data_IF_869511104755
#
_entry.id   IF_869511104755
#
_cell.length_a   1.000
_cell.length_b   1.000
_cell.length_c   1.000
_cell.angle_alpha   90.00
_cell.angle_beta   90.00
_cell.angle_gamma   90.00
#
_symmetry.space_group_name_H-M   'P 1'
#
loop_
_entity.id
_entity.type
_entity.pdbx_description
1 polymer ?
#
# COMPACT_ATOMS: atom_id res chain seq x y z
N UNK A 1 -43.61 7.82 15.55
CA UNK A 1 -42.66 9.09 15.51
C UNK A 1 -41.79 8.83 15.60
N UNK A 2 -41.21 9.53 14.80
CA UNK A 2 -39.33 9.38 14.17
C UNK A 2 -39.22 10.66 15.32
N UNK A 3 -38.62 10.42 16.00
CA UNK A 3 -37.40 11.60 16.96
C UNK A 3 -36.26 11.73 16.70
N UNK A 4 -36.57 12.63 16.04
CA UNK A 4 -34.36 13.45 15.29
C UNK A 4 -33.62 13.24 17.00
N UNK A 5 -33.09 12.37 16.90
CA UNK A 5 -31.63 13.05 17.50
C UNK A 5 -30.71 13.79 17.57
N UNK A 6 -30.96 14.15 18.91
CA UNK A 6 -29.85 16.03 18.85
C UNK A 6 -28.70 16.00 18.43
N UNK A 7 -27.98 14.93 18.32
CA UNK A 7 -26.54 13.98 18.45
C UNK A 7 -26.23 14.50 16.93
N UNK A 8 -26.79 14.37 15.95
CA UNK A 8 -27.56 14.57 14.36
C UNK A 8 -26.63 15.61 13.96
N UNK A 9 -27.46 17.12 15.11
CA UNK A 9 -26.87 18.43 14.36
C UNK A 9 -25.41 18.67 15.42
N UNK A 10 -24.74 18.10 16.56
CA UNK A 10 -23.69 18.53 16.92
C UNK A 10 -22.36 18.66 16.30
N UNK A 11 -21.59 19.46 15.66
CA UNK A 11 -20.60 19.51 15.26
C UNK A 11 -19.29 19.03 15.62
N UNK A 12 -19.46 18.65 17.21
CA UNK A 12 -18.47 17.95 18.05
C UNK A 12 -18.30 16.68 16.94
N UNK A 13 -19.04 16.24 16.64
CA UNK A 13 -18.84 14.74 15.72
C UNK A 13 -18.62 14.93 14.35
N UNK A 14 -17.55 14.51 14.00
CA UNK A 14 -16.92 14.47 12.48
C UNK A 14 -17.90 14.45 11.25
N UNK A 15 -18.40 13.23 11.49
CA UNK A 15 -20.10 12.77 10.38
C UNK A 15 -20.76 13.80 10.33
N UNK A 16 -20.74 15.25 11.34
CA UNK A 16 -21.85 16.07 11.40
C UNK A 16 -21.00 17.08 10.16
N UNK A 17 -19.68 17.38 10.46
CA UNK A 17 -19.09 18.15 9.81
C UNK A 17 -19.11 17.85 8.63
N UNK A 18 -18.66 16.47 8.06
CA UNK A 18 -18.93 16.09 6.97
C UNK A 18 -20.33 16.15 6.01
N UNK A 19 -21.25 16.17 6.81
CA UNK A 19 -22.42 16.25 6.14
C UNK A 19 -22.70 17.34 5.84
N UNK A 20 -22.34 18.31 6.98
CA UNK A 20 -22.15 19.86 6.37
C UNK A 20 -21.53 20.57 5.40
N UNK A 21 -20.26 19.94 5.12
CA UNK A 21 -19.65 20.29 4.38
C UNK A 21 -20.02 19.66 2.25
N UNK A 22 -20.23 18.61 3.04
CA UNK A 22 -20.92 17.99 1.68
C UNK A 22 -21.52 18.70 1.20
N UNK A 23 -22.71 18.96 1.98
CA UNK A 23 -23.89 20.21 1.41
C UNK A 23 -23.32 21.55 0.94
N UNK A 24 -22.15 21.99 1.31
CA UNK A 24 -21.67 22.94 0.98
C UNK A 24 -21.34 22.75 -0.37
N UNK A 25 -20.63 21.92 -0.86
CA UNK A 25 -19.75 21.09 -1.78
C UNK A 25 -20.46 21.26 -2.65
N UNK A 26 -22.17 20.64 -2.90
CA UNK A 26 -22.91 20.25 -3.68
C UNK A 26 -23.58 21.61 -3.96
N UNK A 27 -24.06 22.93 -3.29
CA UNK A 27 -23.99 24.39 -3.43
C UNK A 27 -23.16 24.39 -4.17
N UNK A 28 -21.83 24.44 -4.12
CA UNK A 28 -21.03 24.75 -5.22
C UNK A 28 -20.81 24.13 -6.40
N UNK A 29 -21.73 23.14 -6.68
CA UNK A 29 -21.13 22.05 -8.11
C UNK A 29 -20.96 21.43 -7.70
N UNK A 30 -20.75 20.44 -6.81
CA UNK A 30 -20.21 18.95 -6.77
C UNK A 30 -21.55 18.09 -6.91
N UNK A 31 -21.70 17.44 -7.95
CA UNK A 31 -22.68 16.26 -8.64
C UNK A 31 -21.99 14.79 -7.46
N UNK A 32 -22.71 14.34 -6.62
CA UNK A 32 -22.41 13.06 -5.79
C UNK A 32 -22.64 11.67 -6.79
N UNK A 33 -23.19 12.05 -8.04
CA UNK A 33 -23.01 10.66 -9.26
C UNK A 33 -22.00 10.59 -10.03
N UNK A 34 -21.41 12.21 -9.57
CA UNK A 34 -20.14 11.90 -10.73
C UNK A 34 -19.13 11.73 -9.30
N UNK A 35 -18.94 11.91 -8.26
CA UNK A 35 -18.18 11.45 -7.51
C UNK A 35 -18.01 10.18 -7.08
N UNK A 36 -19.40 9.15 -6.91
CA UNK A 36 -19.51 7.99 -6.96
C UNK A 36 -19.16 7.13 -7.78
N UNK A 37 -19.00 7.70 -8.89
CA UNK A 37 -18.34 7.06 -10.20
C UNK A 37 -17.00 7.12 -10.44
N UNK A 38 -16.45 8.47 -10.19
CA UNK A 38 -15.13 8.80 -10.14
C UNK A 38 -14.34 7.14 -9.07
N UNK A 39 -15.21 7.36 -7.60
CA UNK A 39 -14.94 5.89 -6.60
C UNK A 39 -14.95 5.04 -6.97
N UNK A 40 -15.86 4.01 -8.03
CA UNK A 40 -16.50 3.00 -8.93
C UNK A 40 -15.09 2.97 -9.82
N UNK A 41 -14.49 4.47 -10.33
CA UNK A 41 -14.15 3.99 -11.64
C UNK A 41 -12.24 3.74 -11.07
N UNK A 42 -12.21 4.56 -9.78
CA UNK A 42 -10.94 4.16 -8.74
C UNK A 42 -10.49 2.74 -8.09
N UNK A 43 -12.15 1.64 -7.75
CA UNK A 43 -12.24 1.02 -7.76
C UNK A 43 -11.63 -0.12 -8.77
N UNK A 44 -11.73 -0.30 -9.78
CA UNK A 44 -11.66 -1.17 -10.66
C UNK A 44 -10.65 -0.89 -11.12
N UNK A 45 -9.79 0.45 -11.35
CA UNK A 45 -8.30 0.52 -11.41
C UNK A 45 -7.44 -0.33 -10.42
N UNK A 46 -8.04 -0.49 -9.17
CA UNK A 46 -7.21 -0.70 -7.83
C UNK A 46 -7.08 -2.00 -8.12
N UNK A 47 -8.07 -2.55 -9.02
CA UNK A 47 -7.80 -4.32 -8.97
C UNK A 47 -7.18 -4.70 -9.99
N UNK A 48 -6.88 -3.94 -10.90
CA UNK A 48 -5.99 -4.26 -11.67
C UNK A 48 -5.01 -3.83 -11.51
N UNK A 49 -4.42 -3.49 -10.40
CA UNK A 49 -3.39 -3.18 -9.51
C UNK A 49 -2.99 -4.48 -8.95
N UNK A 50 -3.96 -4.49 -8.05
CA UNK A 50 -3.59 -6.33 -7.23
C UNK A 50 -3.39 -7.14 -7.91
N UNK A 51 -4.24 -7.30 -8.85
CA UNK A 51 -3.62 -8.17 -9.78
C UNK A 51 -2.16 -8.51 -10.27
N UNK A 52 -1.96 -7.49 -10.77
CA UNK A 52 -0.25 -7.37 -11.13
C UNK A 52 0.61 -7.26 -10.08
N UNK A 53 0.20 -6.86 -8.68
CA UNK A 53 0.78 -7.29 -7.59
C UNK A 53 0.89 -8.26 -7.35
N UNK A 54 -0.36 -9.11 -7.00
CA UNK A 54 -0.44 -10.53 -6.97
C UNK A 54 0.53 -11.46 -7.96
N UNK A 55 0.46 -10.95 -9.40
CA UNK A 55 1.29 -11.44 -10.28
C UNK A 55 2.69 -11.34 -10.11
N UNK A 56 3.49 -10.56 -9.76
CA UNK A 56 4.42 -10.26 -9.51
C UNK A 56 5.42 -10.53 -8.12
N UNK A 57 4.44 -10.53 -7.01
CA UNK A 57 4.72 -11.70 -6.24
C UNK A 57 4.99 -12.89 -6.25
N UNK A 58 4.37 -13.68 -7.03
CA UNK A 58 4.50 -15.13 -7.47
C UNK A 58 5.33 -15.50 -8.27
N UNK A 59 5.45 -14.49 -9.55
CA UNK A 59 6.57 -14.65 -10.59
C UNK A 59 8.02 -14.36 -10.50
N UNK A 60 8.15 -13.64 -8.70
CA UNK A 60 9.29 -12.88 -8.75
C UNK A 60 9.75 -12.92 -7.44
N UNK A 61 9.16 -13.73 -6.58
CA UNK A 61 9.78 -14.25 -5.46
C UNK A 61 9.92 -15.60 -5.18
N UNK A 62 10.84 -15.72 -4.19
CA UNK A 62 10.29 -17.30 -4.30
C UNK A 62 11.38 -17.41 -2.32
N UNK A 63 10.77 -18.81 -1.36
CA UNK A 63 11.14 -18.60 0.07
C UNK A 63 11.86 -19.33 -0.17
N UNK A 64 12.63 -19.31 1.30
CA UNK A 64 14.14 -20.16 1.57
C UNK A 64 13.59 -20.26 3.21
N UNK A 65 14.57 -21.46 3.52
CA UNK A 65 14.61 -21.69 5.02
C UNK A 65 13.11 -21.74 5.61
N UNK A 66 11.96 -22.73 5.03
CA UNK A 66 10.61 -22.78 5.73
C UNK A 66 9.84 -21.56 5.84
N UNK A 67 9.85 -20.44 4.93
CA UNK A 67 9.28 -19.41 4.93
C UNK A 67 9.89 -18.69 5.70
N UNK A 68 11.13 -17.87 6.29
CA UNK A 68 11.53 -17.40 7.11
C UNK A 68 12.23 -16.41 6.31
N UNK A 69 12.71 -16.88 5.22
CA UNK A 69 13.43 -15.80 4.16
C UNK A 69 12.85 -15.83 2.84
N UNK A 70 12.49 -14.34 2.12
CA UNK A 70 12.10 -13.83 1.16
C UNK A 70 13.24 -13.89 0.38
N UNK A 71 13.55 -14.00 -0.96
CA UNK A 71 14.05 -14.04 -2.07
C UNK A 71 13.73 -13.23 -3.24
N UNK A 72 13.84 -11.99 -3.54
CA UNK A 72 12.90 -10.92 -4.87
C UNK A 72 14.34 -11.07 -5.82
N UNK A 73 13.85 -11.65 -6.96
CA UNK A 73 14.86 -11.47 -8.42
C UNK A 73 14.95 -10.33 -8.51
N UNK A 74 15.62 -9.58 -10.21
CA UNK A 74 15.73 -8.46 -10.38
C UNK A 74 14.25 -8.49 -11.19
N UNK A 75 13.83 -8.89 -11.82
CA UNK A 75 12.56 -8.56 -12.54
C UNK A 75 11.56 -8.16 -11.88
N UNK A 76 11.44 -8.30 -10.90
CA UNK A 76 10.50 -7.85 -9.50
C UNK A 76 10.46 -6.20 -9.49
N UNK A 77 11.40 -5.40 -10.16
CA UNK A 77 11.58 -4.10 -9.92
C UNK A 77 11.62 -3.41 -10.94
N UNK A 78 11.48 -4.42 -12.19
CA UNK A 78 11.39 -4.04 -13.80
C UNK A 78 9.31 -3.56 -13.78
N UNK A 79 8.73 -3.78 -13.19
CA UNK A 79 7.52 -4.05 -12.90
C UNK A 79 7.21 -2.03 -12.63
N UNK A 80 5.69 -2.22 -12.87
CA UNK A 80 5.85 -0.32 -12.96
C UNK A 80 5.69 -0.15 -11.48
N UNK A 81 6.12 1.14 -10.96
CA UNK A 81 6.32 2.04 -9.98
C UNK A 81 5.67 1.58 -8.30
N UNK A 82 4.13 1.63 -8.83
CA UNK A 82 3.06 1.34 -8.01
C UNK A 82 2.91 0.01 -7.84
N UNK A 83 2.96 -0.81 -8.54
CA UNK A 83 3.46 -2.67 -8.68
C UNK A 83 4.33 -2.69 -7.73
N UNK A 84 5.27 -2.78 -8.08
CA UNK A 84 6.88 -2.70 -7.52
C UNK A 84 6.55 -2.74 -5.72
N UNK A 85 6.07 -0.95 -5.49
CA UNK A 85 5.81 -0.78 -4.55
C UNK A 85 4.82 -1.55 -3.15
N UNK A 86 3.86 -1.61 -3.44
CA UNK A 86 2.77 -2.57 -2.98
C UNK A 86 3.37 -3.77 -3.06
N UNK A 87 4.12 -4.29 -3.54
CA UNK A 87 4.58 -6.22 -3.83
C UNK A 87 5.79 -6.02 -2.42
N UNK A 88 6.55 -4.87 -2.82
CA UNK A 88 7.76 -4.89 -1.80
C UNK A 88 6.73 -4.69 -0.31
N UNK A 89 6.08 -3.81 -0.17
CA UNK A 89 5.52 -3.40 1.30
C UNK A 89 4.68 -4.81 1.25
N UNK A 90 4.15 -5.45 0.67
CA UNK A 90 3.08 -6.78 1.10
C UNK A 90 3.91 -7.66 1.47
N UNK A 91 5.71 -7.83 0.58
CA UNK A 91 6.52 -8.06 1.07
C UNK A 91 7.22 -8.53 2.03
N UNK A 92 7.40 -7.11 2.91
CA UNK A 92 8.16 -6.35 3.89
C UNK A 92 6.81 -6.90 5.41
N UNK A 93 5.40 -6.80 4.99
CA UNK A 93 4.54 -6.98 5.81
C UNK A 93 4.73 -8.77 6.54
N UNK A 94 4.52 -9.87 5.38
CA UNK A 94 4.61 -10.97 5.15
C UNK A 94 5.98 -11.26 6.05
N UNK A 95 7.12 -10.87 5.81
CA UNK A 95 8.08 -11.40 6.50
C UNK A 95 8.46 -10.85 8.00
N UNK A 96 7.72 -9.53 8.13
CA UNK A 96 8.11 -8.54 9.31
C UNK A 96 6.77 -9.23 10.40
N UNK A 97 5.72 -9.91 10.09
CA UNK A 97 4.76 -10.63 10.66
C UNK A 97 3.72 -8.88 11.05
N UNK A 98 3.79 -8.16 10.82
CA UNK A 98 3.39 -7.11 10.80
C UNK A 98 1.81 -6.93 10.33
N UNK A 99 0.83 -6.71 11.00
CA UNK A 99 -0.24 -5.67 10.95
C UNK A 99 -0.82 -5.02 9.94
N UNK A 100 -0.04 -3.89 9.75
CA UNK A 100 -0.09 -3.37 8.86
C UNK A 100 1.44 -2.56 7.89
N UNK A 101 1.14 -2.95 6.28
CA UNK A 101 1.94 -3.27 5.62
C UNK A 101 2.39 -1.44 5.27
N UNK A 102 3.90 -1.42 5.60
CA UNK A 102 4.95 -0.25 5.57
C UNK A 102 4.28 0.22 4.24
N UNK A 103 5.03 1.30 4.79
CA UNK A 103 4.26 2.82 3.50
C UNK A 103 5.18 4.04 4.08
N UNK A 104 5.55 4.75 2.81
CA UNK A 104 5.96 6.26 2.77
C UNK A 104 7.46 5.94 2.46
N UNK A 105 7.80 7.13 2.45
CA UNK A 105 9.40 7.96 1.80
C UNK A 105 10.15 6.69 2.09
N UNK A 106 11.14 6.23 3.10
CA UNK A 106 11.60 5.26 3.66
C UNK A 106 11.95 3.96 2.56
N UNK A 107 10.50 3.48 2.29
CA UNK A 107 10.29 2.06 1.30
C UNK A 107 10.31 2.61 -0.20
N UNK A 108 10.23 3.44 -0.59
CA UNK A 108 10.43 4.57 -1.93
C UNK A 108 12.00 4.87 -2.14
N UNK A 109 12.80 5.11 -0.78
CA UNK A 109 14.17 5.09 -0.45
C UNK A 109 14.95 3.58 -0.77
N UNK A 110 14.39 2.58 -0.01
CA UNK A 110 14.77 1.39 -0.19
C UNK A 110 14.84 0.94 -1.89
N UNK A 111 13.53 1.06 -2.60
CA UNK A 111 13.39 0.76 -3.81
C UNK A 111 14.69 1.51 -4.88
N UNK A 112 14.66 2.56 -4.78
CA UNK A 112 15.50 3.40 -5.61
C UNK A 112 16.77 3.09 -5.67
N UNK A 113 17.18 2.78 -3.94
CA UNK A 113 18.83 2.56 -3.62
C UNK A 113 18.94 0.72 -4.84
N UNK A 114 17.64 0.41 -4.79
CA UNK A 114 17.92 -1.37 -5.36
C UNK A 114 18.14 -1.18 -6.73
N UNK A 115 17.07 -0.32 -7.08
CA UNK A 115 16.72 0.17 -8.82
C UNK A 115 17.99 0.78 -8.75
N UNK A 116 19.16 1.36 -8.40
CA UNK A 116 20.03 2.16 -8.42
C UNK A 116 21.22 1.34 -8.45
N UNK A 117 21.42 0.02 -7.77
CA UNK A 117 22.56 -1.11 -7.36
C UNK A 117 23.46 -0.31 -6.08
N UNK A 118 22.65 0.63 -5.42
CA UNK A 118 23.38 0.91 -4.13
C UNK A 118 23.08 0.75 -2.74
N UNK A 119 21.97 -0.69 -2.63
CA UNK A 119 21.73 -0.94 -1.62
C UNK A 119 22.83 -2.14 -1.32
N UNK A 120 23.02 -1.74 0.10
CA UNK A 120 23.64 -2.94 0.83
C UNK A 120 23.09 -3.89 1.88
N UNK A 121 22.35 -3.00 2.84
CA UNK A 121 21.76 -3.66 3.81
C UNK A 121 21.37 -2.06 4.42
N UNK A 122 19.44 -2.60 4.38
CA UNK A 122 18.57 -1.84 4.86
C UNK A 122 17.74 -2.60 6.27
N UNK A 123 16.91 -2.01 7.45
CA UNK A 123 16.15 -2.12 7.87
C UNK A 123 14.49 -1.56 7.72
N UNK A 124 13.72 -1.96 7.69
CA UNK A 124 12.36 -1.59 7.74
C UNK A 124 11.16 -2.30 7.91
N UNK A 125 10.00 -2.31 8.74
CA UNK A 125 9.32 -3.36 8.90
C UNK A 125 9.12 -4.53 9.64
N UNK A 126 10.68 -3.97 10.61
CA UNK A 126 11.04 -5.36 11.01
C UNK A 126 11.72 -6.71 10.17
N UNK A 127 11.90 -5.99 8.85
CA UNK A 127 13.03 -6.90 8.48
C UNK A 127 14.31 -6.39 8.42
N UNK A 128 15.08 -7.05 7.86
CA UNK A 128 16.45 -7.20 7.05
C UNK A 128 16.42 -6.79 5.74
N UNK A 129 16.77 -6.63 5.00
CA UNK A 129 16.51 -6.15 3.53
C UNK A 129 18.26 -6.38 3.10
N UNK A 130 18.80 -7.18 2.30
CA UNK A 130 19.72 -7.58 2.27
C UNK A 130 20.03 -6.95 0.72
N UNK A 131 20.85 -7.03 -0.02
CA UNK A 131 21.18 -7.35 -1.35
C UNK A 131 22.97 -8.64 -1.64
N UNK A 132 21.96 -9.50 -2.05
CA UNK A 132 22.88 -10.42 -2.43
C UNK A 132 23.15 -10.79 -4.07
N UNK A 133 24.05 -10.44 -4.61
CA UNK A 133 24.39 -10.75 -6.20
C UNK A 133 23.25 -10.26 -6.72
N UNK A 134 22.52 -10.87 -7.80
CA UNK A 134 21.51 -9.72 -8.38
C UNK A 134 20.08 -10.00 -7.99
N UNK A 135 20.00 -10.98 -6.74
CA UNK A 135 18.66 -10.78 -5.22
C UNK A 135 18.90 -10.01 -4.73
N UNK A 136 17.67 -9.49 -3.61
CA UNK A 136 17.10 -8.75 -2.67
C UNK A 136 16.59 -10.38 -1.61
N UNK A 137 17.55 -10.32 -0.67
CA UNK A 137 16.89 -11.62 0.79
C UNK A 137 16.53 -10.15 1.90
N UNK A 138 14.86 -10.28 1.72
CA UNK A 138 14.33 -9.77 3.01
C UNK A 138 14.19 -11.28 4.11
N UNK A 139 14.43 -10.92 5.41
CA UNK A 139 14.29 -11.56 6.54
C UNK A 139 13.64 -10.99 7.93
N UNK A 140 13.16 -11.41 8.26
CA UNK A 140 12.74 -11.33 9.94
C UNK A 140 13.90 -10.78 10.89
N UNK A 141 14.00 -9.30 11.44
CA UNK A 141 14.86 -8.99 12.66
C UNK A 141 14.79 -9.59 13.23
N UNK A 142 15.91 -10.27 14.03
CA UNK A 142 15.77 -11.02 15.46
C UNK A 142 14.85 -10.31 16.85
#
# INVERSE_FOLDING_TARGET
FYVEDPTNYDEKYQRVRVRKLMKNLERDGLDKNKLKKTIKNLKFANKVIEFYVDKNLRENTSFLNNKKRLVINSDFFLQPQEVTFRAFSESLKLIGEKYYSVRGKKLEKIIREVENNRLNRATLGGCIIEKVNQSIIISKEP
#
